data_IF_356482038556
#
_entry.id   IF_356482038556
#
_cell.length_a   1.000
_cell.length_b   1.000
_cell.length_c   1.000
_cell.angle_alpha   90.00
_cell.angle_beta   90.00
_cell.angle_gamma   90.00
#
_symmetry.space_group_name_H-M   'P 1'
#
loop_
_entity.id
_entity.type
_entity.pdbx_description
1 polymer ?
#
# COMPACT_ATOMS: atom_id res chain seq x y z
N UNK A 1 14.17 3.08 -0.29
CA UNK A 1 12.49 3.37 0.13
C UNK A 1 12.11 4.97 -0.49
N UNK A 2 12.46 6.27 0.41
CA UNK A 2 12.60 7.51 0.05
C UNK A 2 12.77 7.96 -1.36
N UNK A 3 13.46 7.26 -1.78
CA UNK A 3 13.94 7.65 -3.27
C UNK A 3 12.88 7.05 -4.77
N UNK A 4 12.31 6.27 -3.98
CA UNK A 4 11.11 5.14 -4.78
C UNK A 4 9.78 5.77 -4.68
N UNK A 5 9.58 6.33 -3.40
CA UNK A 5 8.78 7.64 -3.32
C UNK A 5 8.36 8.77 -3.55
N UNK A 6 9.87 9.37 -3.82
CA UNK A 6 10.29 10.16 -5.10
C UNK A 6 9.39 10.10 -5.93
N UNK A 7 10.23 9.49 -6.83
CA UNK A 7 10.04 8.72 -8.62
C UNK A 7 8.33 8.74 -8.58
N UNK A 8 7.58 7.85 -7.24
CA UNK A 8 6.77 7.76 -7.30
C UNK A 8 5.37 9.10 -7.55
N UNK A 9 6.19 9.79 -6.81
CA UNK A 9 4.95 11.59 -6.66
C UNK A 9 5.47 12.13 -7.54
N UNK A 10 6.62 11.98 -8.80
CA UNK A 10 6.74 12.67 -9.72
C UNK A 10 5.40 11.87 -11.01
N UNK A 11 5.60 10.68 -10.61
CA UNK A 11 4.21 10.16 -11.88
C UNK A 11 2.90 10.24 -11.56
N UNK A 12 2.72 10.31 -10.27
CA UNK A 12 1.34 10.87 -9.57
C UNK A 12 1.03 12.23 -9.91
N UNK A 13 2.20 13.31 -9.89
CA UNK A 13 1.91 14.89 -10.44
C UNK A 13 1.21 14.57 -12.14
N UNK A 14 1.81 13.78 -12.89
CA UNK A 14 1.51 13.49 -14.06
C UNK A 14 -0.07 13.04 -14.11
N UNK A 15 -0.92 12.60 -13.21
CA UNK A 15 -1.89 12.08 -13.08
C UNK A 15 -3.07 12.90 -12.33
N UNK A 16 -3.49 13.55 -13.40
CA UNK A 16 -4.33 14.52 -12.95
C UNK A 16 -6.22 14.27 -11.79
N UNK A 17 -6.20 12.90 -12.41
CA UNK A 17 -7.89 12.32 -11.87
C UNK A 17 -7.38 11.42 -10.92
N UNK A 18 -5.94 11.47 -10.18
CA UNK A 18 -5.85 10.35 -9.30
C UNK A 18 -6.57 10.33 -7.99
N UNK A 19 -7.23 9.39 -7.40
CA UNK A 19 -7.56 9.63 -6.06
C UNK A 19 -7.10 8.82 -5.20
N UNK A 20 -6.61 6.95 -5.61
CA UNK A 20 -5.99 6.68 -4.72
C UNK A 20 -4.68 5.98 -5.56
N UNK A 21 -3.27 6.14 -4.82
CA UNK A 21 -2.11 4.94 -4.93
C UNK A 21 -2.21 4.26 -4.52
N UNK A 22 -1.66 3.23 -4.78
CA UNK A 22 -1.11 2.28 -3.67
C UNK A 22 0.31 1.31 -4.10
N UNK A 23 1.55 1.68 -3.52
CA UNK A 23 2.72 0.95 -3.72
C UNK A 23 2.76 0.33 -2.80
N UNK A 24 3.29 -0.79 -3.14
CA UNK A 24 3.72 -2.31 -1.88
C UNK A 24 4.42 -2.78 -2.41
N UNK A 25 4.86 -4.28 -1.11
CA UNK A 25 6.47 -4.88 -1.64
C UNK A 25 5.54 -6.14 -0.30
N UNK A 26 5.75 -7.09 -0.39
CA UNK A 26 5.81 -8.63 0.35
C UNK A 26 6.64 -9.40 0.02
N UNK A 27 7.19 -10.36 0.93
CA UNK A 27 8.30 -11.25 0.83
C UNK A 27 9.12 -11.86 1.82
N UNK A 28 9.04 -13.13 2.41
CA UNK A 28 9.83 -13.49 3.54
C UNK A 28 9.57 -12.96 4.41
N UNK A 29 8.14 -13.48 5.09
CA UNK A 29 7.38 -12.60 6.22
C UNK A 29 7.16 -11.12 6.39
N UNK A 30 7.51 -10.75 5.56
CA UNK A 30 8.01 -9.20 5.21
C UNK A 30 7.12 -8.34 4.77
N UNK A 31 6.45 -7.41 4.82
CA UNK A 31 5.38 -6.52 4.05
C UNK A 31 5.67 -4.77 4.20
N UNK A 32 4.60 -4.53 3.36
CA UNK A 32 4.52 -3.24 3.57
C UNK A 32 3.93 -2.46 2.55
N UNK A 33 2.78 -1.22 2.65
CA UNK A 33 1.94 -0.54 1.57
C UNK A 33 2.39 0.56 1.56
N UNK A 34 2.67 1.70 1.06
CA UNK A 34 2.63 2.90 0.99
C UNK A 34 1.44 3.42 0.23
N UNK A 35 0.74 4.35 0.55
CA UNK A 35 -0.99 4.71 0.24
C UNK A 35 -0.95 6.38 0.37
N UNK A 36 -1.36 6.45 -0.89
CA UNK A 36 -1.82 7.95 -0.97
C UNK A 36 -3.11 7.95 -1.27
N UNK A 37 -4.36 8.55 -0.66
CA UNK A 37 -5.52 9.10 -0.42
C UNK A 37 -5.89 10.75 -0.73
N UNK A 38 -6.37 10.95 -1.66
CA UNK A 38 -7.47 12.31 -2.46
C UNK A 38 -8.14 11.89 -1.64
N UNK A 39 -8.72 12.32 -0.60
CA UNK A 39 -10.37 11.94 0.08
C UNK A 39 -11.35 13.27 -0.43
N UNK A 40 -11.97 12.75 -1.63
CA UNK A 40 -13.02 13.80 -2.02
C UNK A 40 -14.34 13.55 -0.73
N UNK A 41 -14.13 14.13 0.18
CA UNK A 41 -14.78 14.58 1.55
C UNK A 41 -16.21 15.03 0.57
N UNK A 42 -17.40 14.54 0.84
CA UNK A 42 -18.75 15.17 0.70
C UNK A 42 -18.92 15.98 1.11
N UNK A 43 -20.17 17.26 0.69
CA UNK A 43 -20.52 18.51 1.60
C UNK A 43 -20.33 18.95 2.77
N UNK A 44 -19.88 18.09 3.63
CA UNK A 44 -20.14 18.23 4.97
C UNK A 44 -19.15 18.59 5.69
N UNK A 45 -17.71 18.55 5.35
CA UNK A 45 -16.66 18.80 5.76
C UNK A 45 -15.41 19.88 4.98
N UNK A 46 -15.07 21.32 5.57
CA UNK A 46 -15.21 22.06 4.54
C UNK A 46 -13.50 21.92 3.91
N UNK A 47 -12.81 21.09 3.99
CA UNK A 47 -11.43 20.64 4.18
C UNK A 47 -11.07 19.35 2.79
N UNK A 48 -10.90 19.68 1.91
CA UNK A 48 -10.16 18.56 0.97
C UNK A 48 -8.91 18.17 1.08
N UNK A 49 -8.66 16.80 2.06
CA UNK A 49 -7.50 16.34 3.21
C UNK A 49 -6.99 15.54 2.20
N UNK A 50 -5.38 15.11 1.79
CA UNK A 50 -5.13 14.20 1.40
C UNK A 50 -4.33 13.41 2.26
N UNK A 51 -4.14 12.31 2.44
CA UNK A 51 -3.13 11.13 3.18
C UNK A 51 -2.76 10.13 2.78
N UNK A 52 -1.47 10.30 3.34
CA UNK A 52 -0.16 9.50 2.99
C UNK A 52 -0.49 8.51 4.33
N UNK A 53 -0.46 7.03 4.23
CA UNK A 53 -0.57 6.01 5.08
C UNK A 53 0.64 5.34 4.39
N UNK A 54 1.62 5.01 5.83
CA UNK A 54 2.53 4.18 5.52
C UNK A 54 2.23 2.55 6.17
N UNK A 55 2.40 1.46 5.96
CA UNK A 55 1.76 0.28 6.53
C UNK A 55 2.99 -0.94 6.34
N UNK A 56 3.54 -1.26 7.45
CA UNK A 56 4.48 -2.04 7.48
C UNK A 56 4.75 -2.80 8.49
N UNK A 57 5.49 -4.51 8.31
CA UNK A 57 5.48 -5.32 9.43
C UNK A 57 7.21 -5.17 9.56
N UNK A 58 7.65 -4.17 8.60
CA UNK A 58 9.68 -4.17 9.09
C UNK A 58 9.89 -3.74 10.26
N UNK A 59 10.99 -4.66 10.86
CA UNK A 59 11.48 -4.06 12.08
C UNK A 59 11.86 -2.29 11.95
N UNK A 60 12.34 -2.03 13.69
CA UNK A 60 12.93 -0.64 13.72
C UNK A 60 13.59 0.01 12.74
N UNK A 61 14.53 -1.03 12.59
CA UNK A 61 15.95 -0.66 11.75
C UNK A 61 15.86 -0.76 10.38
N UNK A 62 14.82 -1.21 10.04
CA UNK A 62 14.55 -1.52 8.46
C UNK A 62 13.06 -1.05 8.08
N UNK A 63 12.54 -0.35 9.25
CA UNK A 63 11.33 0.43 8.53
C UNK A 63 11.21 2.15 7.97
N UNK A 64 10.27 2.81 7.10
CA UNK A 64 10.79 3.91 6.53
C UNK A 64 10.72 4.87 7.45
N UNK A 65 12.11 5.54 7.36
CA UNK A 65 11.86 6.93 7.99
C UNK A 65 11.41 7.74 7.04
N UNK A 66 10.29 8.16 6.76
CA UNK A 66 10.23 9.43 6.13
C UNK A 66 10.77 10.61 5.86
N UNK A 67 11.79 10.95 4.75
CA UNK A 67 12.34 12.22 4.64
C UNK A 67 11.53 13.37 4.60
N UNK A 68 11.94 14.25 4.66
CA UNK A 68 11.32 15.84 4.86
C UNK A 68 11.12 15.71 2.97
N UNK A 69 11.72 15.79 2.27
CA UNK A 69 12.23 15.71 1.06
C UNK A 69 10.65 14.84 0.32
N UNK A 70 10.70 13.47 0.63
CA UNK A 70 9.23 12.61 0.38
C UNK A 70 7.84 13.60 1.00
N UNK A 71 8.00 13.71 1.99
CA UNK A 71 7.21 14.62 2.45
C UNK A 71 6.41 16.18 1.65
N UNK A 72 7.59 16.83 0.96
CA UNK A 72 7.67 17.93 0.17
C UNK A 72 7.00 17.68 -1.09
N UNK A 73 7.42 16.41 -1.51
CA UNK A 73 7.30 16.26 -3.27
C UNK A 73 5.96 15.69 -3.60
N UNK A 74 5.35 15.10 -2.02
CA UNK A 74 3.92 14.48 -1.99
C UNK A 74 3.07 15.59 -1.50
N UNK A 75 3.70 16.61 -0.75
CA UNK A 75 2.60 17.54 -0.83
C UNK A 75 2.27 19.16 -2.10
N UNK A 76 3.17 18.71 -2.97
CA UNK A 76 3.19 19.05 -4.21
C UNK A 76 1.82 18.51 -4.85
N UNK A 77 2.13 17.23 -4.83
CA UNK A 77 0.96 16.06 -5.78
C UNK A 77 -0.52 16.62 -5.04
N UNK A 78 -0.44 16.70 -3.56
CA UNK A 78 -1.86 17.00 -2.47
C UNK A 78 -2.00 18.29 -2.92
N UNK A 79 -1.46 19.78 -2.76
CA UNK A 79 -1.82 20.51 -3.98
C UNK A 79 -2.23 20.74 -5.15
N UNK A 80 -1.42 19.87 -5.97
CA UNK A 80 -2.24 20.39 -7.81
C UNK A 80 -3.36 19.40 -7.77
N UNK A 81 -3.71 18.38 -6.70
CA UNK A 81 -5.55 18.21 -7.13
C UNK A 81 -6.38 19.00 -5.44
N UNK A 82 -5.76 20.20 -5.33
CA UNK A 82 -6.72 20.87 -4.77
C UNK A 82 -6.75 20.42 -2.86
N UNK A 83 -6.22 20.10 -2.57
CA UNK A 83 -6.17 19.74 -1.01
C UNK A 83 -5.04 20.55 -0.78
N UNK A 84 -5.61 21.00 0.24
CA UNK A 84 -5.09 22.46 0.99
C UNK A 84 -4.47 21.48 2.49
N UNK A 85 -3.14 22.16 2.61
CA UNK A 85 -2.00 21.61 3.44
C UNK A 85 -2.51 21.46 4.72
N UNK A 86 -1.49 20.56 6.17
CA UNK A 86 -0.55 19.65 5.23
C UNK A 86 -1.28 18.40 5.08
N UNK A 87 -0.38 17.48 3.73
CA UNK A 87 -0.53 16.31 3.72
C UNK A 87 -0.63 15.57 5.14
N UNK A 88 -1.71 14.71 5.62
CA UNK A 88 -1.30 14.01 6.91
C UNK A 88 -0.45 12.65 6.62
N UNK A 89 0.80 12.23 7.37
CA UNK A 89 1.68 11.45 6.95
C UNK A 89 1.28 10.44 8.17
N UNK A 90 0.71 9.60 8.06
CA UNK A 90 -0.15 8.51 8.86
C UNK A 90 0.56 6.97 8.62
N UNK A 91 1.46 6.69 10.17
CA UNK A 91 1.93 5.52 10.09
C UNK A 91 0.94 4.30 10.76
N UNK A 92 0.40 3.19 10.64
CA UNK A 92 -0.22 2.15 10.85
C UNK A 92 0.18 0.68 10.56
N UNK A 93 -0.31 0.01 11.66
CA UNK A 93 0.28 -1.52 11.52
C UNK A 93 -0.04 -2.37 10.08
N UNK A 94 0.19 -3.34 9.85
CA UNK A 94 -0.14 -3.76 8.67
C UNK A 94 -1.60 -4.77 9.63
N UNK A 95 -2.32 -5.44 9.56
CA UNK A 95 -2.96 -5.89 10.02
C UNK A 95 -2.08 -7.41 10.43
N UNK A 96 -2.06 -8.40 11.28
CA UNK A 96 -1.19 -9.37 11.70
C UNK A 96 -2.25 -10.54 11.53
N UNK A 97 -1.57 -10.76 10.27
CA UNK A 97 -2.31 -12.18 9.80
C UNK A 97 -2.52 -13.50 11.36
N UNK A 98 -3.80 -14.11 10.57
CA UNK A 98 -4.12 -15.31 11.73
C UNK A 98 -2.80 -16.10 12.19
N UNK A 99 -1.42 -16.07 11.50
CA UNK A 99 -0.88 -16.41 12.05
C UNK A 99 0.44 -15.92 12.25
N UNK A 100 0.87 -15.93 13.72
CA UNK A 100 2.16 -15.25 14.18
C UNK A 100 2.95 -15.15 13.56
N UNK A 101 3.28 -13.93 12.46
CA UNK A 101 4.93 -13.59 11.93
C UNK A 101 5.53 -13.87 10.42
N UNK A 102 4.01 -14.66 9.85
CA UNK A 102 4.36 -14.60 8.35
C UNK A 102 3.43 -13.99 7.14
N UNK A 103 4.22 -12.86 6.88
CA UNK A 103 3.60 -12.37 5.24
C UNK A 103 4.56 -13.74 4.32
N UNK A 104 4.51 -14.68 4.18
CA UNK A 104 4.98 -15.70 3.19
C UNK A 104 4.80 -15.49 2.07
N UNK A 105 4.11 -14.79 1.48
CA UNK A 105 3.58 -14.34 0.11
C UNK A 105 3.19 -13.16 -0.31
N UNK A 106 2.73 -12.29 -1.43
CA UNK A 106 2.33 -11.42 -2.23
C UNK A 106 0.61 -11.05 -1.68
N UNK A 107 0.36 -12.45 -1.83
CA UNK A 107 -1.10 -13.03 -1.61
C UNK A 107 -1.80 -12.80 -0.43
N UNK A 108 -0.95 -12.26 0.59
CA UNK A 108 -1.37 -12.33 2.10
C UNK A 108 -2.25 -10.72 2.06
N UNK A 109 -1.28 -9.79 1.68
CA UNK A 109 -1.82 -8.52 1.70
C UNK A 109 -3.56 -8.21 0.77
N UNK A 110 -3.29 -9.70 -0.10
CA UNK A 110 -4.53 -9.28 -0.67
C UNK A 110 -5.69 -10.27 -0.52
N UNK A 111 -5.48 -11.22 0.64
CA UNK A 111 -6.76 -11.27 1.87
C UNK A 111 -6.73 -11.04 2.79
N UNK A 112 -5.49 -10.05 3.47
CA UNK A 112 -6.05 -9.47 4.52
C UNK A 112 -6.88 -7.60 4.15
N UNK A 113 -6.73 -7.77 3.03
CA UNK A 113 -7.83 -6.54 2.22
C UNK A 113 -6.64 -5.41 2.69
N UNK A 114 -5.94 -5.60 2.71
CA UNK A 114 -4.62 -4.79 2.93
C UNK A 114 -4.40 -3.48 2.02
N UNK A 115 -4.71 -3.99 0.75
CA UNK A 115 -4.73 -3.16 -0.43
C UNK A 115 -6.53 -2.57 -0.96
N UNK A 116 -6.40 -1.42 -1.18
CA UNK A 116 -8.13 -0.95 -1.36
C UNK A 116 -8.09 -1.02 -2.86
N UNK A 117 -7.15 -0.98 -3.56
CA UNK A 117 -7.35 -1.67 -4.98
C UNK A 117 -7.52 -2.37 -5.30
N UNK A 118 -6.96 -3.36 -4.48
CA UNK A 118 -6.93 -5.08 -5.58
C UNK A 118 -8.51 -5.44 -5.36
N UNK A 119 -9.54 -4.97 -5.13
CA UNK A 119 -10.76 -4.98 -5.45
C UNK A 119 -11.30 -4.48 -6.96
N UNK A 120 -10.59 -3.87 -7.73
CA UNK A 120 -10.86 -2.47 -8.56
C UNK A 120 -10.13 -3.79 -9.97
N UNK A 121 -8.88 -4.23 -9.38
CA UNK A 121 -7.48 -4.56 -10.70
C UNK A 121 -7.46 -5.81 -11.00
N UNK A 122 -7.87 -6.82 -9.87
CA UNK A 122 -7.85 -7.84 -9.42
C UNK A 122 -9.10 -8.93 -10.42
N UNK A 123 -8.92 -9.54 -11.38
CA UNK A 123 -10.14 -10.45 -11.78
C UNK A 123 -10.45 -11.29 -10.26
N UNK A 124 -11.61 -11.93 -10.86
CA UNK A 124 -12.43 -12.90 -9.48
C UNK A 124 -11.23 -14.13 -9.78
N UNK A 125 -10.97 -14.73 -10.87
CA UNK A 125 -10.51 -15.65 -11.49
C UNK A 125 -8.95 -15.68 -10.45
N UNK A 126 -7.64 -14.47 -10.45
CA UNK A 126 -6.80 -14.14 -10.01
C UNK A 126 -6.76 -13.63 -8.58
N UNK A 127 -7.69 -13.67 -7.89
CA UNK A 127 -8.45 -13.49 -6.63
C UNK A 127 -8.50 -14.97 -5.80
N UNK A 128 -9.10 -15.85 -6.78
CA UNK A 128 -9.40 -16.93 -6.19
C UNK A 128 -7.76 -18.00 -6.49
N UNK A 129 -7.25 -17.83 -6.94
CA UNK A 129 -5.75 -18.51 -7.66
C UNK A 129 -4.85 -17.57 -6.07
N UNK A 130 -5.11 -16.78 -5.49
CA UNK A 130 -4.25 -15.81 -4.32
C UNK A 130 -4.79 -16.41 -3.44
N UNK A 131 -6.20 -16.77 -3.39
CA UNK A 131 -6.49 -17.43 -2.13
C UNK A 131 -6.01 -18.79 -1.67
N UNK A 132 -6.53 -19.26 -3.48
CA UNK A 132 -5.74 -20.83 -3.14
C UNK A 132 -4.49 -20.98 -2.60
N UNK A 133 -3.66 -20.21 -3.38
CA UNK A 133 -1.88 -20.38 -3.35
C UNK A 133 -1.70 -19.73 -1.91
N UNK A 134 -2.25 -19.03 -0.79
CA UNK A 134 -2.20 -18.77 0.36
C UNK A 134 -2.47 -19.62 1.53
N UNK A 135 -3.70 -20.81 0.77
CA UNK A 135 -4.62 -21.74 1.95
C UNK A 135 -3.51 -23.20 1.39
N UNK A 136 -2.58 -23.16 0.63
CA UNK A 136 -1.73 -24.34 -0.27
C UNK A 136 -0.85 -24.76 1.48
N UNK A 137 -1.14 -25.87 2.08
CA UNK A 137 -0.14 -26.52 2.68
C UNK A 137 1.14 -26.80 2.07
N UNK A 138 2.27 -26.91 3.51
CA UNK A 138 3.98 -27.09 2.72
C UNK A 138 3.92 -28.44 2.02
N UNK A 139 3.63 -29.01 1.92
CA UNK A 139 3.23 -30.58 1.06
C UNK A 139 2.61 -29.93 -0.84
N UNK A 140 1.83 -29.06 -0.60
CA UNK A 140 1.47 -28.88 -2.37
C UNK A 140 2.26 -27.45 -2.37
N UNK A 141 2.57 -27.32 -1.40
CA UNK A 141 3.77 -25.95 -2.20
C UNK A 141 5.31 -26.19 -2.51
N UNK A 142 5.45 -27.75 -2.29
CA UNK A 142 6.41 -28.73 -2.91
C UNK A 142 6.60 -29.13 -3.92
N UNK A 143 5.18 -29.21 -4.29
CA UNK A 143 4.77 -30.39 -5.82
C UNK A 143 4.46 -28.68 -6.22
N UNK A 144 4.24 -27.76 -6.28
CA UNK A 144 4.01 -26.51 -6.92
C UNK A 144 5.20 -26.06 -7.63
N UNK A 145 6.12 -26.14 -7.10
CA UNK A 145 7.34 -25.51 -7.34
C UNK A 145 8.70 -26.56 -7.74
N UNK A 146 8.17 -27.55 -8.10
CA UNK A 146 9.06 -28.83 -8.55
C UNK A 146 8.72 -29.03 -10.21
N UNK A 147 7.92 -27.66 -10.68
CA UNK A 147 8.34 -27.47 -12.08
C UNK A 147 8.54 -26.31 -12.69
#
# INVERSE_FOLDING_TARGET
MNAFLRAAAAVAMKMPKLKTMELWNCGQGQACVFRYDAVDYSASEPEHSCRLTWRSTWGPSRDLVAEPAVLEVWGGVARARGCHPPVLFERRPLPVGAREREYTSHHDLLRLGALKLARYVLHDTSRAQASAEADMTPDAFMWYTAY
#
